data_IF_239839300672
#
_entry.id   IF_239839300672
#
_cell.length_a   1.000
_cell.length_b   1.000
_cell.length_c   1.000
_cell.angle_alpha   90.00
_cell.angle_beta   90.00
_cell.angle_gamma   90.00
#
_symmetry.space_group_name_H-M   'P 1'
#
loop_
_entity.id
_entity.type
_entity.pdbx_description
1 polymer ?
#
# COMPACT_ATOMS: atom_id res chain seq x y z
N UNK A 1 -24.92 -30.10 7.63
CA UNK A 1 -25.42 -29.86 6.60
C UNK A 1 -24.64 -28.43 6.31
N UNK A 2 -23.36 -28.12 5.46
CA UNK A 2 -22.35 -26.74 5.93
C UNK A 2 -22.65 -25.98 4.29
N UNK A 3 -23.25 -24.72 5.14
CA UNK A 3 -23.72 -23.81 3.95
C UNK A 3 -22.09 -23.16 3.45
N UNK A 4 -21.67 -23.62 2.67
CA UNK A 4 -21.21 -23.31 1.58
C UNK A 4 -21.63 -21.80 0.95
N UNK A 5 -21.19 -20.78 1.81
CA UNK A 5 -21.47 -19.58 0.99
C UNK A 5 -20.30 -18.41 0.66
N UNK A 6 -18.59 -19.17 1.16
CA UNK A 6 -18.26 -18.15 1.55
C UNK A 6 -17.30 -18.24 -0.27
N UNK A 7 -17.43 -17.09 -1.17
CA UNK A 7 -16.64 -17.40 -2.21
C UNK A 7 -14.99 -17.53 -2.17
N UNK A 8 -14.48 -18.44 -2.26
CA UNK A 8 -12.88 -18.80 -2.38
C UNK A 8 -12.25 -17.89 -2.76
N UNK A 9 -11.02 -17.14 -1.69
CA UNK A 9 -10.61 -16.42 -1.63
C UNK A 9 -10.84 -14.86 -1.35
N UNK A 10 -12.13 -14.37 -0.81
CA UNK A 10 -12.89 -13.32 0.04
C UNK A 10 -12.29 -13.19 1.06
N UNK A 11 -11.77 -14.20 2.53
CA UNK A 11 -10.71 -13.89 3.67
C UNK A 11 -10.17 -14.45 3.12
N UNK A 12 -8.94 -13.79 3.90
CA UNK A 12 -7.38 -14.13 3.99
C UNK A 12 -7.22 -15.33 5.15
N UNK A 13 -6.19 -15.69 5.77
CA UNK A 13 -5.73 -16.88 6.19
C UNK A 13 -6.12 -16.68 8.00
N UNK A 14 -6.13 -15.28 8.31
CA UNK A 14 -6.46 -14.98 9.39
C UNK A 14 -7.81 -14.33 9.52
N UNK A 15 -8.57 -14.44 8.56
CA UNK A 15 -9.91 -13.94 8.57
C UNK A 15 -10.86 -12.86 7.94
N UNK A 16 -9.47 -11.74 7.74
CA UNK A 16 -10.09 -11.01 7.35
C UNK A 16 -10.45 -10.61 5.81
N UNK A 17 -11.55 -10.12 5.92
CA UNK A 17 -12.61 -9.78 4.45
C UNK A 17 -11.69 -8.91 3.45
N UNK A 18 -11.53 -9.44 2.69
CA UNK A 18 -10.51 -8.66 1.36
C UNK A 18 -11.44 -7.56 0.95
N UNK A 19 -12.78 -7.99 0.51
CA UNK A 19 -13.56 -6.50 0.08
C UNK A 19 -14.27 -5.49 1.05
N UNK A 20 -14.23 -6.38 1.97
CA UNK A 20 -14.24 -4.74 2.93
C UNK A 20 -12.82 -3.96 3.24
N UNK A 21 -11.53 -4.29 2.65
CA UNK A 21 -10.41 -3.50 2.88
C UNK A 21 -10.12 -3.14 1.36
N UNK A 22 -10.57 -3.47 0.51
CA UNK A 22 -10.68 -3.13 -0.81
C UNK A 22 -11.55 -1.69 -0.97
N UNK A 23 -13.24 -1.53 -0.53
CA UNK A 23 -13.76 -1.16 -0.06
C UNK A 23 -12.83 0.20 0.64
N UNK A 24 -12.48 0.01 1.86
CA UNK A 24 -12.47 1.16 3.25
C UNK A 24 -10.78 1.58 2.58
N UNK A 25 -9.86 0.85 1.39
CA UNK A 25 -8.90 1.61 0.80
C UNK A 25 -8.84 2.70 -0.23
N UNK A 26 -10.20 2.24 -0.89
CA UNK A 26 -10.91 3.27 -2.24
C UNK A 26 -11.30 4.46 -1.26
N UNK A 27 -11.52 4.35 0.29
CA UNK A 27 -12.25 5.64 1.02
C UNK A 27 -11.27 6.67 2.14
N UNK A 28 -9.72 5.80 1.92
CA UNK A 28 -8.37 6.42 2.92
C UNK A 28 -8.27 7.65 2.34
N UNK A 29 -8.84 7.74 1.02
CA UNK A 29 -7.93 9.20 0.16
C UNK A 29 -6.93 9.02 -0.78
N UNK A 30 -5.81 10.31 -1.01
CA UNK A 30 -5.13 9.98 -1.58
C UNK A 30 -4.17 8.61 -1.59
N UNK A 31 -3.71 8.34 -2.51
CA UNK A 31 -2.90 7.04 -2.88
C UNK A 31 -1.54 7.72 -2.93
N UNK A 32 -0.33 6.52 -2.05
CA UNK A 32 1.01 7.32 -1.79
C UNK A 32 1.35 8.57 -3.13
N UNK A 33 1.26 7.75 -4.03
CA UNK A 33 1.53 8.07 -5.71
C UNK A 33 1.13 9.33 -5.77
N UNK A 34 -0.24 9.85 -5.47
CA UNK A 34 -0.90 10.73 -5.26
C UNK A 34 -0.26 11.96 -4.81
N UNK A 35 0.29 11.72 -3.28
CA UNK A 35 0.30 12.29 -2.32
C UNK A 35 1.84 12.89 -2.82
N UNK A 36 2.80 11.79 -3.24
CA UNK A 36 3.71 12.16 -3.75
C UNK A 36 4.07 13.06 -4.89
N UNK A 37 3.09 13.23 -5.77
CA UNK A 37 2.90 13.98 -7.23
C UNK A 37 2.61 15.52 -6.77
N UNK A 38 1.03 15.56 -5.48
CA UNK A 38 1.06 16.62 -4.69
C UNK A 38 2.44 17.23 -3.96
N UNK A 39 3.20 16.38 -3.32
CA UNK A 39 4.42 17.31 -2.68
C UNK A 39 5.41 18.00 -3.71
N UNK A 40 5.76 16.95 -4.78
CA UNK A 40 6.21 17.34 -6.14
C UNK A 40 5.81 18.83 -6.62
N UNK A 41 4.57 18.86 -6.78
CA UNK A 41 3.74 20.15 -7.44
C UNK A 41 3.68 20.98 -6.24
N UNK A 42 3.91 20.83 -4.69
CA UNK A 42 3.81 22.04 -3.86
C UNK A 42 5.21 22.80 -3.19
N UNK A 43 5.90 21.74 -3.27
CA UNK A 43 7.47 22.06 -2.50
C UNK A 43 8.81 21.63 -3.71
N UNK A 44 8.28 21.58 -4.76
CA UNK A 44 9.48 21.51 -5.85
C UNK A 44 10.04 19.51 -5.66
N UNK A 45 10.20 19.32 -7.06
CA UNK A 45 11.18 17.98 -7.24
C UNK A 45 12.05 17.33 -6.24
N UNK A 46 12.93 18.37 -6.21
CA UNK A 46 14.18 18.44 -5.03
C UNK A 46 13.53 18.02 -3.74
N UNK A 47 12.34 18.32 -3.08
CA UNK A 47 12.13 18.15 -1.66
C UNK A 47 10.95 16.80 -1.79
N UNK A 48 10.27 16.53 -2.47
CA UNK A 48 10.02 15.27 -2.96
C UNK A 48 10.39 14.13 -2.68
N UNK A 49 12.14 13.58 -2.51
CA UNK A 49 12.22 12.52 -1.56
C UNK A 49 11.78 12.47 -1.04
N UNK A 50 10.40 12.24 -0.43
CA UNK A 50 10.10 11.91 0.87
C UNK A 50 10.21 10.25 0.84
N UNK A 51 10.89 9.43 1.16
CA UNK A 51 10.63 8.50 0.82
C UNK A 51 11.32 7.38 -0.25
N UNK A 52 12.30 7.87 -1.27
CA UNK A 52 12.97 7.08 -1.94
C UNK A 52 13.59 5.89 -1.26
N UNK A 53 13.18 4.83 -1.58
CA UNK A 53 13.18 3.62 -0.79
C UNK A 53 14.89 3.22 -0.06
N UNK A 54 14.98 2.84 0.85
CA UNK A 54 16.32 2.71 1.28
C UNK A 54 17.08 1.49 0.68
N UNK A 55 17.70 2.05 -0.81
CA UNK A 55 18.42 0.68 -1.08
C UNK A 55 18.33 -0.27 -0.22
N UNK A 56 18.09 -1.17 -0.56
CA UNK A 56 18.78 -2.43 0.58
C UNK A 56 20.27 -3.46 -0.23
N UNK A 57 20.59 -2.93 -1.55
CA UNK A 57 20.99 -3.57 -1.52
C UNK A 57 22.77 -2.77 -1.25
N UNK A 58 22.66 -1.31 -0.93
CA UNK A 58 24.04 -0.75 -0.31
C UNK A 58 24.32 -1.81 0.90
N UNK A 59 23.67 -2.45 1.85
CA UNK A 59 23.45 -2.90 3.04
C UNK A 59 24.32 -4.12 2.85
N UNK A 60 24.60 -4.94 2.34
CA UNK A 60 25.09 -6.16 1.57
C UNK A 60 26.80 -6.14 1.49
N UNK A 61 27.26 -4.79 1.24
CA UNK A 61 28.67 -4.39 0.75
C UNK A 61 29.83 -4.03 1.77
N UNK A 62 29.29 -4.15 3.15
CA UNK A 62 29.53 -3.85 4.44
C UNK A 62 29.81 -5.27 5.26
N UNK A 63 30.35 -6.27 4.89
CA UNK A 63 31.08 -7.07 5.50
C UNK A 63 32.01 -7.56 5.04
#
# INVERSE_FOLDING_TARGET
>A
MTNNQNKPGSFTQSGTDIEEVKRNNANSGLTFNEVKQLIAKTVGSEQAEFGSEPNFQDQQKKK
#
